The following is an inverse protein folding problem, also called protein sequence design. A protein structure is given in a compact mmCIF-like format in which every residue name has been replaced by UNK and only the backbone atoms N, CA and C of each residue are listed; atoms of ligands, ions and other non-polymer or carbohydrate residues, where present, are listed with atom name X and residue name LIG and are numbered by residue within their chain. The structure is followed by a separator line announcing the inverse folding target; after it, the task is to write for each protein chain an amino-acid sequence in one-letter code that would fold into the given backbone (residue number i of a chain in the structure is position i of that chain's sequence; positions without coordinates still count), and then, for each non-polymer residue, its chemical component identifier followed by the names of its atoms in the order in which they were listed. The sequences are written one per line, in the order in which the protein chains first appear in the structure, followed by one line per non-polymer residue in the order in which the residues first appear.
data_IF_788848943856
#
_entry.id   IF_788848943856
#
_cell.length_a   1.000
_cell.length_b   1.000
_cell.length_c   1.000
_cell.angle_alpha   90.00
_cell.angle_beta   90.00
_cell.angle_gamma   90.00
#
_symmetry.space_group_name_H-M   'P 1'
#
loop_
_entity.id
_entity.type
_entity.pdbx_description
1 polymer ?
#
# COMPACT_ATOMS: atom_id res chain seq x y z
N UNK A 1 9.25 -7.73 -18.53
CA UNK A 1 9.35 -6.05 -18.34
C UNK A 1 10.18 -6.27 -16.85
N UNK A 2 10.95 -5.53 -16.49
CA UNK A 2 11.76 -5.49 -15.23
C UNK A 2 10.60 -4.50 -14.05
N UNK A 3 10.57 -5.65 -13.13
CA UNK A 3 9.89 -5.41 -11.67
C UNK A 3 10.68 -3.97 -11.53
N UNK A 4 9.52 -2.60 -11.49
CA UNK A 4 10.04 -1.07 -10.81
C UNK A 4 10.67 -1.29 -9.18
N UNK A 5 11.20 -1.15 -8.87
CA UNK A 5 11.83 -1.37 -7.05
C UNK A 5 10.11 -1.16 -6.57
N UNK A 6 10.41 -1.97 -4.78
CA UNK A 6 9.27 -2.05 -4.11
C UNK A 6 8.53 -1.00 -3.01
N UNK A 7 8.10 0.08 -4.43
CA UNK A 7 7.86 1.34 -4.48
C UNK A 7 6.77 1.12 -3.76
N UNK A 8 6.32 1.44 -2.42
CA UNK A 8 4.92 1.45 -1.93
C UNK A 8 4.58 2.94 -2.62
N UNK A 9 3.36 3.46 -3.16
CA UNK A 9 2.81 4.74 -3.54
C UNK A 9 1.75 5.13 -2.31
N UNK A 10 2.26 6.15 -1.64
CA UNK A 10 0.97 6.41 -0.09
C UNK A 10 0.18 7.89 -0.94
N UNK A 11 -0.51 7.86 -0.92
CA UNK A 11 -1.53 8.85 -1.28
C UNK A 11 -1.70 9.76 0.49
N UNK A 12 -1.52 11.37 -0.19
CA UNK A 12 -1.63 12.10 0.96
C UNK A 12 -0.24 12.31 1.45
N UNK A 13 0.93 11.63 0.88
CA UNK A 13 2.64 12.09 0.48
C UNK A 13 2.72 13.23 -0.30
N UNK A 14 3.37 13.75 0.03
CA UNK A 14 4.27 14.98 -0.52
C UNK A 14 5.40 14.17 -1.82
N UNK A 15 5.77 14.21 -3.11
CA UNK A 15 6.32 13.73 -4.08
C UNK A 15 7.59 13.99 -2.78
N UNK A 16 8.11 14.52 -2.41
CA UNK A 16 9.80 14.90 -1.99
C UNK A 16 9.92 14.19 -0.95
N UNK A 17 9.08 13.53 0.11
CA UNK A 17 9.83 12.81 1.04
C UNK A 17 10.27 11.45 1.03
N UNK A 18 9.93 10.66 -0.42
CA UNK A 18 10.68 9.56 -0.38
C UNK A 18 11.96 9.31 -0.38
N UNK A 19 12.74 10.60 0.03
CA UNK A 19 14.60 10.52 -0.68
C UNK A 19 14.99 10.04 0.80
N UNK A 20 14.57 10.07 1.56
CA UNK A 20 15.20 9.32 2.88
C UNK A 20 15.51 7.67 2.26
N UNK A 21 16.16 7.36 2.01
CA UNK A 21 16.57 6.14 1.64
C UNK A 21 17.50 5.01 2.57
N UNK A 22 16.77 4.47 3.53
CA UNK A 22 17.41 3.42 4.71
C UNK A 22 17.34 2.73 4.19
N UNK A 23 18.85 2.08 3.66
CA UNK A 23 19.07 0.96 2.81
C UNK A 23 19.50 -0.30 3.83
N UNK A 24 18.41 -1.48 3.50
CA UNK A 24 18.83 -2.60 4.22
C UNK A 24 18.20 -3.83 3.06
N UNK A 25 19.25 -4.20 1.95
CA UNK A 25 18.07 -5.70 0.72
C UNK A 25 18.64 -6.40 1.55
N UNK A 26 17.65 -7.72 1.40
CA UNK A 26 18.73 -8.89 0.91
C UNK A 26 18.05 -9.49 -0.22
N UNK A 27 18.70 -9.59 -1.24
CA UNK A 27 18.67 -10.93 -2.25
C UNK A 27 17.41 -11.90 -2.24
N UNK A 28 16.67 -12.16 -3.08
CA UNK A 28 15.67 -12.90 -3.76
C UNK A 28 15.66 -14.60 -3.89
N UNK A 29 14.53 -15.10 -3.30
CA UNK A 29 14.27 -16.58 -4.76
C UNK A 29 13.31 -16.44 -4.79
N UNK A 30 12.76 -17.09 -5.73
CA UNK A 30 11.83 -17.62 -6.41
C UNK A 30 11.07 -18.74 -6.37
N UNK A 31 9.39 -18.18 -6.50
CA UNK A 31 8.23 -18.75 -6.49
C UNK A 31 7.02 -19.54 -5.57
N UNK A 32 6.30 -18.92 -4.94
CA UNK A 32 4.97 -19.49 -4.94
C UNK A 32 4.46 -19.08 -4.23
N UNK A 33 2.84 -18.55 -3.84
CA UNK A 33 2.00 -18.05 -3.02
C UNK A 33 2.42 -16.06 -2.41
N UNK A 34 1.84 -15.82 -2.47
CA UNK A 34 1.66 -14.62 -1.81
C UNK A 34 1.99 -14.45 -0.39
N UNK A 35 3.31 -14.37 -0.42
CA UNK A 35 4.28 -14.25 0.99
C UNK A 35 2.98 -12.64 1.83
N UNK A 36 2.68 -12.91 2.65
CA UNK A 36 2.37 -11.42 3.24
C UNK A 36 3.77 -10.23 3.15
N UNK A 37 3.44 -9.32 2.43
CA UNK A 37 4.26 -8.71 2.16
C UNK A 37 4.37 -7.79 3.62
N UNK A 38 5.78 -8.33 4.49
CA UNK A 38 5.93 -8.28 5.63
C UNK A 38 6.16 -6.89 5.99
N UNK A 39 5.54 -6.43 7.54
CA UNK A 39 4.99 -5.72 7.43
C UNK A 39 6.45 -4.36 7.97
N UNK A 40 7.49 -5.19 7.97
CA UNK A 40 8.72 -4.89 8.02
C UNK A 40 9.67 -3.34 7.04
N UNK A 41 8.81 -3.09 5.78
CA UNK A 41 9.15 -2.93 4.61
C UNK A 41 8.05 -1.46 4.28
N UNK A 42 6.76 -1.19 5.11
CA UNK A 42 5.80 -0.30 5.39
C UNK A 42 6.46 1.04 5.89
N UNK A 43 6.03 1.95 5.34
CA UNK A 43 6.62 3.08 5.66
C UNK A 43 6.15 3.35 7.16
N UNK A 44 6.35 3.97 7.77
CA UNK A 44 5.38 4.39 9.25
C UNK A 44 3.93 5.07 8.80
N UNK A 45 3.35 4.76 9.80
CA UNK A 45 1.67 5.56 9.81
C UNK A 45 1.64 5.64 7.99
N UNK A 46 1.54 4.27 7.78
CA UNK A 46 0.83 4.42 6.51
C UNK A 46 -0.29 3.19 6.55
N UNK A 47 -1.78 3.50 5.71
CA UNK A 47 -2.57 2.16 5.62
C UNK A 47 -2.54 1.50 4.28
N UNK A 48 -2.21 0.28 4.55
CA UNK A 48 -2.29 -0.89 3.11
C UNK A 48 -3.15 -0.95 2.77
N UNK A 49 -3.81 -0.16 1.50
CA UNK A 49 -5.16 -0.56 0.86
C UNK A 49 -5.25 -1.47 -0.18
N UNK A 50 -3.93 -1.73 -1.28
CA UNK A 50 -3.82 -2.92 -1.72
C UNK A 50 -2.55 -2.74 -2.72
N UNK A 51 -2.69 -2.92 -4.44
CA UNK A 51 -1.75 -2.64 -4.98
C UNK A 51 -2.74 -2.00 -6.53
N UNK A 52 -2.17 -1.61 -7.38
CA UNK A 52 -2.12 -1.15 -8.65
C UNK A 52 -2.49 -2.25 -9.25
N UNK A 53 -3.24 -2.23 -10.19
CA UNK A 53 -3.60 -3.67 -11.18
C UNK A 53 -3.18 -3.29 -12.54
N UNK A 54 -2.01 -3.91 -12.87
CA UNK A 54 -1.28 -3.83 -13.89
C UNK A 54 -2.27 -4.06 -15.33
N UNK A 55 -1.85 -3.65 -16.42
CA UNK A 55 -2.53 -4.18 -17.66
C UNK A 55 -2.72 -5.57 -18.12
N UNK A 56 -2.22 -6.07 -17.92
CA UNK A 56 -1.76 -7.28 -17.61
C UNK A 56 -2.87 -8.62 -16.81
N UNK A 57 -3.49 -7.43 -15.81
CA UNK A 57 -4.34 -7.75 -14.72
C UNK A 57 -3.07 -8.78 -13.41
N UNK A 58 -1.97 -8.30 -13.62
CA UNK A 58 -1.13 -8.71 -12.23
C UNK A 58 -0.77 -7.23 -11.37
N UNK A 59 -0.19 -7.90 -10.39
CA UNK A 59 -0.44 -6.90 -9.20
C UNK A 59 0.57 -5.65 -9.26
N UNK A 60 0.65 -4.63 -9.68
CA UNK A 60 1.73 -4.09 -9.53
C UNK A 60 2.24 -3.06 -8.55
N UNK A 61 3.01 -2.08 -8.13
CA UNK A 61 3.27 -1.29 -6.84
C UNK A 61 2.18 -1.43 -5.80
N UNK A 62 2.45 -1.44 -4.53
CA UNK A 62 1.56 -1.30 -3.28
C UNK A 62 1.12 -0.34 -3.18
N UNK A 63 -0.02 -0.07 -2.12
CA UNK A 63 -0.42 1.49 -2.42
C UNK A 63 -1.19 1.48 -1.25
N UNK A 64 -0.99 2.52 -0.30
CA UNK A 64 -1.01 3.35 0.94
C UNK A 64 -1.86 4.22 1.02
N UNK A 65 -2.31 4.47 2.30
CA UNK A 65 -2.85 5.85 2.61
C UNK A 65 -1.90 6.51 3.86
N UNK A 66 -1.48 7.79 3.76
CA UNK A 66 -0.55 8.28 5.28
C UNK A 66 -2.17 8.26 6.27
N UNK A 67 -1.72 8.25 7.84
CA UNK A 67 -2.53 8.17 8.65
C UNK A 67 -2.44 9.47 9.47
N UNK A 68 -0.75 10.27 9.14
CA UNK A 68 -0.42 11.28 9.93
C UNK A 68 -0.90 12.76 9.39
N UNK A 69 -1.87 12.71 8.57
CA UNK A 69 -2.39 14.11 7.48
C UNK A 69 -3.66 14.11 8.06
N UNK A 70 -4.38 15.16 7.54
CA UNK A 70 -5.99 15.20 7.55
C UNK A 70 -6.20 14.52 6.20
N UNK A 71 -6.85 13.35 5.92
CA UNK A 71 -7.71 13.13 4.88
C UNK A 71 -8.78 13.03 4.77
N UNK A 72 -9.27 14.08 3.49
CA UNK A 72 -10.90 13.73 2.81
C UNK A 72 -10.58 12.52 1.81
N UNK A 73 -11.36 11.47 1.66
CA UNK A 73 -11.33 10.66 0.57
C UNK A 73 -12.76 9.98 0.43
N UNK A 74 -12.78 9.53 -0.64
CA UNK A 74 -14.76 9.17 -1.24
C UNK A 74 -13.89 8.05 -2.15
N UNK A 75 -15.01 7.71 -1.73
CA UNK A 75 -15.11 5.78 -2.66
C UNK A 75 -16.41 5.57 -3.50
N UNK A 76 -16.38 5.62 -4.68
CA UNK A 76 -17.49 5.42 -5.99
C UNK A 76 -17.31 3.92 -6.57
N UNK A 77 -18.42 3.68 -7.21
CA UNK A 77 -18.05 2.40 -8.04
C UNK A 77 -19.52 1.73 -7.84
N UNK A 78 -19.72 1.36 -8.83
CA UNK A 78 -21.13 0.59 -9.05
C UNK A 78 -21.60 -0.73 -7.97
N UNK A 79 -22.80 -1.18 -7.51
CA UNK A 79 -23.16 -1.71 -6.95
C UNK A 79 -22.43 -3.51 -6.81
N UNK A 80 -21.29 -3.60 -5.94
CA UNK A 80 -21.25 -5.12 -6.03
C UNK A 80 -19.67 -4.82 -6.30
N UNK A 81 -19.11 -3.46 -6.39
CA UNK A 81 -17.46 -3.16 -7.05
C UNK A 81 -16.78 -3.13 -5.71
N UNK A 82 -17.16 -3.45 -4.18
CA UNK A 82 -15.67 -3.60 -3.16
C UNK A 82 -15.84 -2.45 -2.83
N UNK A 83 -16.34 -1.55 -2.62
CA UNK A 83 -16.76 0.15 -1.54
C UNK A 83 -16.50 -0.31 -0.34
N UNK A 84 -17.83 -0.85 0.15
CA UNK A 84 -17.91 -1.47 1.82
C UNK A 84 -16.52 -2.24 1.99
N UNK A 85 -15.84 -3.12 1.27
CA UNK A 85 -14.25 -3.78 1.37
C UNK A 85 -13.72 -3.16 1.61
N UNK A 86 -13.60 -2.03 0.75
CA UNK A 86 -12.17 -1.06 0.68
C UNK A 86 -12.37 -0.21 2.06
N UNK A 87 -13.57 -0.16 2.37
CA UNK A 87 -14.06 0.56 3.58
C UNK A 87 -13.51 -0.17 4.87
N UNK A 88 -13.22 -1.12 4.69
CA UNK A 88 -13.54 -2.19 5.77
C UNK A 88 -12.04 -2.49 6.19
N UNK A 89 -10.82 -2.76 4.79
CA UNK A 89 -9.80 -2.76 4.92
C UNK A 89 -9.07 -2.24 5.41
N UNK A 90 -9.72 -0.44 4.86
CA UNK A 90 -9.18 0.84 5.68
C UNK A 90 -9.42 0.92 7.00
N UNK A 91 -10.31 0.16 7.44
CA UNK A 91 -10.79 0.54 9.36
C UNK A 91 -9.65 -0.77 9.85
N UNK A 92 -9.36 -1.67 9.64
CA UNK A 92 -9.07 -2.57 9.99
C UNK A 92 -7.27 -2.27 10.04
N UNK A 93 -7.37 -1.30 8.74
CA UNK A 93 -5.70 -1.20 8.88
C UNK A 93 -5.28 0.03 9.83
N UNK A 94 -6.52 0.58 10.16
CA UNK A 94 -6.36 1.72 10.97
C UNK A 94 -6.05 2.04 12.54
N UNK A 95 -7.31 0.32 12.64
CA UNK A 95 -7.23 0.11 13.98
C UNK A 95 -6.15 -0.63 14.09
N UNK A 96 -4.90 -1.28 13.27
CA UNK A 96 -3.75 -2.08 13.76
C UNK A 96 -2.90 -0.37 13.64
N UNK A 97 -2.86 0.48 13.27
CA UNK A 97 -2.26 1.12 13.48
C UNK A 97 -1.62 1.67 14.34
N UNK A 98 -0.46 1.83 15.20
CA UNK A 98 0.09 2.39 16.33
C UNK A 98 -0.39 4.23 16.38
N UNK A 99 -1.17 4.36 17.54
CA UNK A 99 -1.08 5.53 17.97
C UNK A 99 -2.44 6.45 17.28
N UNK A 100 -3.09 5.34 17.13
CA UNK A 100 -4.62 6.16 16.40
C UNK A 100 -5.75 6.49 17.68
#
# INVERSE_FOLDING_TARGET
MPRPPDRVYVLGRDKAEFDRDDGTGPTGESRRDAEPDTDDDRPPHTARIGSFLARDGSAGAAVGVDLDRPHAGVVFGKRGTGKSYTLGVLAEEIADADGV
#
